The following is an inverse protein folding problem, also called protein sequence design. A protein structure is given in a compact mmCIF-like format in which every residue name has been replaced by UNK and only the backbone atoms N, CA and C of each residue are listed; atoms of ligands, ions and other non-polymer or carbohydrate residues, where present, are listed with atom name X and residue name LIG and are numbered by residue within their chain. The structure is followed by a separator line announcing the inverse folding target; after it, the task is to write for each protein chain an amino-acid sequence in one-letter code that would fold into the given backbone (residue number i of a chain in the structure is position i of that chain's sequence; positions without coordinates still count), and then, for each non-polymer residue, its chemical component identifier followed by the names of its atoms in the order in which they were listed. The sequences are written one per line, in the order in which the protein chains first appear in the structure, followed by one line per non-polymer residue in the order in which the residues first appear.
data_IF_226804190882
#
_entry.id   IF_226804190882
#
_cell.length_a   1.000
_cell.length_b   1.000
_cell.length_c   1.000
_cell.angle_alpha   90.00
_cell.angle_beta   90.00
_cell.angle_gamma   90.00
#
_symmetry.space_group_name_H-M   'P 1'
#
loop_
_entity.id
_entity.type
_entity.pdbx_description
1 polymer ?
2 branched ?
3 branched ?
4 non-polymer ?
5 non-polymer ?
6 non-polymer ?
7 water ?
#
# COMPACT_ATOMS: atom_id res chain seq x y z
N UNK A 21 -15.15 -11.32 22.85
CA UNK A 21 -14.52 -12.44 23.58
C UNK A 21 -14.58 -13.71 22.74
N UNK A 22 -15.58 -14.58 22.98
CA UNK A 22 -15.63 -15.84 22.25
C UNK A 22 -15.69 -15.57 20.75
N UNK A 23 -14.77 -16.17 20.00
CA UNK A 23 -14.77 -15.99 18.57
C UNK A 23 -14.14 -14.67 18.12
N UNK A 24 -13.65 -13.85 19.06
CA UNK A 24 -13.15 -12.53 18.72
C UNK A 24 -11.68 -12.43 19.06
N UNK A 25 -11.04 -13.53 19.51
CA UNK A 25 -9.71 -13.41 19.99
C UNK A 25 -8.72 -13.71 18.89
N UNK A 26 -7.79 -12.80 18.73
CA UNK A 26 -6.67 -12.98 17.86
C UNK A 26 -5.54 -13.59 18.64
N UNK A 27 -4.52 -14.11 17.99
CA UNK A 27 -3.38 -14.65 18.69
C UNK A 27 -2.75 -13.58 19.58
N UNK A 28 -2.09 -13.97 20.67
CA UNK A 28 -1.49 -13.03 21.59
C UNK A 28 -0.32 -12.34 20.91
N UNK A 29 0.30 -12.93 19.92
CA UNK A 29 1.40 -12.31 19.22
C UNK A 29 0.96 -11.57 17.94
N UNK A 30 -0.34 -11.45 17.74
CA UNK A 30 -0.82 -10.80 16.52
C UNK A 30 -0.27 -9.40 16.44
N UNK A 31 0.07 -8.95 15.25
CA UNK A 31 0.52 -7.58 15.05
C UNK A 31 -0.71 -6.71 14.84
N UNK A 32 -0.78 -5.63 15.57
CA UNK A 32 -1.85 -4.65 15.53
C UNK A 32 -1.23 -3.28 15.26
N UNK A 33 -1.58 -2.69 14.13
CA UNK A 33 -0.99 -1.43 13.80
C UNK A 33 -1.93 -0.55 13.00
N UNK A 34 -1.36 0.58 12.61
CA UNK A 34 -1.93 1.44 11.61
C UNK A 34 -0.85 1.75 10.60
N UNK A 35 -1.24 2.22 9.43
CA UNK A 35 -0.30 2.40 8.35
C UNK A 35 -0.41 3.77 7.73
N UNK A 36 0.72 4.22 7.18
CA UNK A 36 0.85 5.46 6.43
C UNK A 36 1.86 5.25 5.30
N UNK A 37 1.99 6.27 4.46
CA UNK A 37 3.00 6.39 3.43
C UNK A 37 3.68 7.74 3.51
N UNK A 38 4.95 7.80 3.19
CA UNK A 38 5.74 8.98 3.47
C UNK A 38 5.21 10.21 2.76
N UNK A 39 4.93 10.15 1.46
CA UNK A 39 4.54 11.38 0.78
C UNK A 39 3.19 11.84 1.33
N UNK A 40 2.35 10.92 1.77
CA UNK A 40 1.03 11.30 2.21
C UNK A 40 1.06 12.07 3.51
N UNK A 41 2.08 11.85 4.34
CA UNK A 41 2.08 12.43 5.68
C UNK A 41 3.24 13.38 5.96
N UNK A 42 4.40 13.21 5.37
CA UNK A 42 5.62 13.79 5.94
C UNK A 42 5.74 15.31 5.79
N UNK A 43 5.40 15.85 4.63
CA UNK A 43 5.78 17.20 4.36
C UNK A 43 7.29 17.35 4.32
N UNK A 44 7.76 18.56 4.66
CA UNK A 44 9.20 18.81 4.70
C UNK A 44 9.86 18.36 3.43
N UNK A 45 9.27 18.73 2.29
CA UNK A 45 9.60 18.10 1.03
C UNK A 45 10.97 18.52 0.49
N UNK A 46 11.48 19.64 0.92
CA UNK A 46 12.79 20.13 0.51
C UNK A 46 13.79 20.10 1.65
N UNK A 47 13.45 19.56 2.79
CA UNK A 47 14.28 19.64 3.96
C UNK A 47 15.25 18.50 4.02
N UNK A 48 16.41 18.80 4.63
CA UNK A 48 17.39 17.81 5.00
C UNK A 48 17.80 16.97 3.80
N UNK A 49 17.97 17.64 2.67
CA UNK A 49 18.55 17.00 1.52
C UNK A 49 17.57 16.25 0.62
N UNK A 50 16.26 16.23 0.99
CA UNK A 50 15.34 15.44 0.19
C UNK A 50 15.32 15.91 -1.25
N UNK A 51 15.32 14.98 -2.16
CA UNK A 51 15.20 15.27 -3.57
C UNK A 51 13.77 15.43 -4.01
N UNK A 52 13.55 15.61 -5.28
CA UNK A 52 12.22 15.76 -5.87
C UNK A 52 11.72 14.40 -6.27
N UNK A 53 10.49 14.06 -5.91
CA UNK A 53 9.86 12.82 -6.30
C UNK A 53 8.87 13.10 -7.43
N UNK A 54 8.43 12.04 -8.06
CA UNK A 54 7.38 12.16 -9.09
C UNK A 54 6.10 12.72 -8.51
N UNK A 55 5.84 12.52 -7.21
CA UNK A 55 4.64 13.09 -6.59
C UNK A 55 4.78 14.56 -6.27
N UNK A 56 5.99 15.05 -6.06
CA UNK A 56 6.16 16.49 -5.98
C UNK A 56 5.85 17.09 -7.35
N UNK A 57 6.44 16.52 -8.39
CA UNK A 57 6.19 17.02 -9.74
C UNK A 57 4.70 16.97 -10.07
N UNK A 58 4.07 15.85 -9.81
CA UNK A 58 2.69 15.63 -10.18
C UNK A 58 1.77 16.53 -9.39
N UNK A 59 1.94 16.62 -8.06
CA UNK A 59 1.03 17.43 -7.29
C UNK A 59 1.22 18.90 -7.59
N UNK A 60 2.39 19.31 -8.02
CA UNK A 60 2.60 20.68 -8.41
C UNK A 60 2.22 20.94 -9.86
N UNK A 61 1.65 20.00 -10.56
CA UNK A 61 1.14 20.20 -11.90
C UNK A 61 -0.31 20.61 -11.81
N UNK A 62 -0.66 21.83 -12.28
CA UNK A 62 -2.04 22.27 -12.23
C UNK A 62 -3.02 21.23 -12.74
N UNK A 63 -4.03 20.97 -11.93
CA UNK A 63 -5.15 20.16 -12.29
C UNK A 63 -5.01 18.70 -11.94
N UNK A 64 -3.83 18.22 -11.51
CA UNK A 64 -3.68 16.81 -11.20
C UNK A 64 -4.34 16.41 -9.89
N UNK A 65 -4.42 17.31 -8.95
CA UNK A 65 -4.97 17.03 -7.63
C UNK A 65 -6.31 17.74 -7.53
N UNK A 66 -7.31 17.05 -6.98
CA UNK A 66 -8.68 17.53 -7.01
C UNK A 66 -8.88 18.88 -6.39
N UNK A 67 -8.14 19.21 -5.33
CA UNK A 67 -8.38 20.35 -4.49
C UNK A 67 -7.17 21.29 -4.46
N UNK A 68 -6.25 21.29 -5.37
CA UNK A 68 -5.22 22.32 -5.29
C UNK A 68 -4.22 22.06 -4.17
N UNK A 69 -4.20 20.86 -3.58
CA UNK A 69 -3.25 20.65 -2.48
C UNK A 69 -2.08 19.88 -3.04
N UNK A 70 -1.02 19.86 -2.21
CA UNK A 70 0.19 19.07 -2.46
C UNK A 70 0.59 18.38 -1.16
N UNK A 71 1.61 17.54 -1.25
CA UNK A 71 2.24 16.99 -0.08
C UNK A 71 3.28 17.88 0.53
N UNK A 72 3.36 19.16 0.20
CA UNK A 72 4.45 19.96 0.71
C UNK A 72 4.49 20.00 2.22
N UNK A 73 3.34 20.05 2.87
CA UNK A 73 3.24 20.01 4.30
C UNK A 73 2.55 18.73 4.76
N UNK A 74 1.41 18.40 4.17
CA UNK A 74 0.69 17.18 4.51
C UNK A 74 0.42 17.19 6.00
N UNK A 75 0.79 16.17 6.74
CA UNK A 75 0.58 16.11 8.17
C UNK A 75 1.79 16.59 8.95
N UNK A 76 2.80 17.05 8.22
CA UNK A 76 4.04 17.50 8.84
C UNK A 76 4.67 16.40 9.68
N UNK A 77 4.50 15.13 9.29
CA UNK A 77 5.02 14.04 10.08
C UNK A 77 6.52 13.91 10.01
N UNK A 78 7.22 14.52 9.09
CA UNK A 78 8.67 14.52 9.17
C UNK A 78 9.09 15.13 10.50
N UNK A 79 8.45 16.21 10.89
CA UNK A 79 8.70 16.88 12.15
C UNK A 79 7.85 16.36 13.28
N UNK A 80 6.66 15.81 13.01
CA UNK A 80 5.67 15.48 14.02
C UNK A 80 5.46 13.99 14.16
N UNK A 81 6.41 13.16 13.74
CA UNK A 81 6.23 11.74 13.89
C UNK A 81 6.09 11.35 15.35
N UNK A 82 6.64 12.15 16.27
CA UNK A 82 6.47 11.86 17.68
C UNK A 82 5.01 11.98 18.10
N UNK A 83 4.29 12.95 17.54
CA UNK A 83 2.86 13.00 17.78
C UNK A 83 2.17 11.76 17.22
N UNK A 84 2.63 11.29 16.06
CA UNK A 84 2.06 10.09 15.45
C UNK A 84 2.27 8.90 16.36
N UNK A 85 3.49 8.81 16.97
CA UNK A 85 3.78 7.80 17.95
C UNK A 85 2.85 7.91 19.15
N UNK A 86 2.63 9.12 19.62
CA UNK A 86 1.69 9.32 20.70
C UNK A 86 0.31 8.75 20.36
N UNK A 87 -0.14 8.96 19.12
CA UNK A 87 -1.44 8.39 18.71
C UNK A 87 -1.39 6.88 18.72
N UNK A 88 -0.36 6.30 18.12
CA UNK A 88 -0.23 4.86 18.08
C UNK A 88 -0.28 4.28 19.47
N UNK A 89 0.46 4.91 20.39
CA UNK A 89 0.48 4.45 21.77
C UNK A 89 -0.90 4.61 22.43
N UNK A 90 -1.56 5.72 22.19
CA UNK A 90 -2.89 5.92 22.75
C UNK A 90 -3.87 4.91 22.23
N UNK A 91 -3.66 4.42 21.02
CA UNK A 91 -4.50 3.40 20.42
C UNK A 91 -4.09 2.00 20.91
N UNK A 92 -3.03 1.83 21.64
CA UNK A 92 -2.60 0.54 22.13
C UNK A 92 -2.14 -0.39 21.03
N UNK A 93 -1.62 0.16 19.95
CA UNK A 93 -1.09 -0.65 18.88
C UNK A 93 0.26 -1.20 19.31
N UNK A 94 0.74 -2.18 18.59
CA UNK A 94 2.05 -2.76 18.82
C UNK A 94 2.94 -2.71 17.60
N UNK A 95 2.53 -1.98 16.57
CA UNK A 95 3.29 -1.88 15.35
C UNK A 95 2.85 -0.66 14.59
N UNK A 96 3.73 -0.21 13.70
CA UNK A 96 3.46 0.91 12.81
C UNK A 96 4.03 0.60 11.46
N UNK A 97 3.19 0.61 10.45
CA UNK A 97 3.63 0.42 9.08
C UNK A 97 3.75 1.77 8.42
N UNK A 98 4.93 2.10 7.95
CA UNK A 98 5.22 3.39 7.36
C UNK A 98 6.17 3.18 6.23
N UNK A 99 6.31 4.17 5.36
CA UNK A 99 7.27 4.05 4.28
C UNK A 99 8.44 5.00 4.47
N UNK A 100 9.58 4.57 3.91
CA UNK A 100 10.75 5.38 3.78
C UNK A 100 10.74 6.05 2.43
N UNK A 101 11.00 7.35 2.40
CA UNK A 101 11.01 8.08 1.16
C UNK A 101 12.36 7.92 0.45
N UNK A 102 12.39 7.22 -0.64
CA UNK A 102 13.59 7.11 -1.45
C UNK A 102 14.22 8.46 -1.72
N UNK A 103 13.46 9.52 -2.00
CA UNK A 103 14.07 10.84 -2.18
C UNK A 103 14.86 11.38 -1.02
N UNK A 104 14.57 10.91 0.18
CA UNK A 104 15.39 11.34 1.32
C UNK A 104 16.67 10.51 1.45
N UNK A 105 16.73 9.33 0.86
CA UNK A 105 17.83 8.41 1.05
C UNK A 105 18.83 8.53 -0.09
N UNK A 106 18.34 8.55 -1.32
CA UNK A 106 19.18 8.71 -2.51
C UNK A 106 18.48 9.80 -3.30
N UNK A 107 18.76 11.07 -3.05
CA UNK A 107 17.96 12.12 -3.61
C UNK A 107 17.93 12.12 -5.13
N UNK A 108 18.98 11.64 -5.81
CA UNK A 108 19.00 11.59 -7.26
C UNK A 108 18.46 10.28 -7.79
N UNK A 109 18.02 9.40 -6.92
CA UNK A 109 17.51 8.10 -7.31
C UNK A 109 18.62 7.08 -7.44
N UNK A 110 19.59 7.41 -8.30
CA UNK A 110 20.84 6.68 -8.50
C UNK A 110 21.92 7.70 -8.26
N UNK A 111 22.68 7.58 -7.20
CA UNK A 111 23.60 8.64 -6.82
C UNK A 111 24.03 8.44 -5.39
N UNK A 112 24.62 9.49 -4.80
CA UNK A 112 25.09 9.38 -3.44
C UNK A 112 23.93 9.19 -2.47
N UNK A 113 24.27 8.71 -1.32
CA UNK A 113 23.28 8.59 -0.27
C UNK A 113 23.24 9.91 0.46
N UNK A 114 22.12 10.17 1.12
CA UNK A 114 21.90 11.34 1.94
C UNK A 114 21.82 10.87 3.38
N UNK A 115 22.91 10.98 4.12
CA UNK A 115 22.95 10.42 5.45
C UNK A 115 21.94 11.09 6.34
N UNK A 116 21.63 12.34 6.15
CA UNK A 116 20.62 13.00 6.96
C UNK A 116 19.27 12.29 6.86
N UNK A 117 18.94 11.77 5.72
CA UNK A 117 17.71 11.02 5.54
C UNK A 117 17.71 9.73 6.31
N UNK A 118 18.79 8.97 6.17
CA UNK A 118 18.93 7.73 6.92
C UNK A 118 18.88 8.01 8.41
N UNK A 119 19.55 9.04 8.88
CA UNK A 119 19.56 9.33 10.29
C UNK A 119 18.19 9.69 10.82
N UNK A 120 17.42 10.44 10.05
CA UNK A 120 16.05 10.72 10.44
C UNK A 120 15.28 9.45 10.68
N UNK A 121 15.32 8.51 9.73
CA UNK A 121 14.56 7.29 9.92
C UNK A 121 15.14 6.43 11.03
N UNK A 122 16.46 6.45 11.23
CA UNK A 122 17.05 5.79 12.37
C UNK A 122 16.47 6.29 13.67
N UNK A 123 16.37 7.59 13.83
CA UNK A 123 15.78 8.16 15.04
C UNK A 123 14.33 7.74 15.18
N UNK A 124 13.59 7.78 14.06
CA UNK A 124 12.21 7.38 14.12
C UNK A 124 12.05 5.92 14.50
N UNK A 125 12.85 5.04 13.94
CA UNK A 125 12.82 3.65 14.33
C UNK A 125 13.11 3.49 15.80
N UNK A 126 14.12 4.20 16.32
CA UNK A 126 14.43 4.12 17.74
C UNK A 126 13.27 4.63 18.57
N UNK A 127 12.62 5.67 18.13
CA UNK A 127 11.46 6.20 18.85
C UNK A 127 10.32 5.18 18.88
N UNK A 128 10.10 4.50 17.75
CA UNK A 128 9.08 3.48 17.68
C UNK A 128 9.42 2.35 18.63
N UNK A 129 10.64 1.83 18.54
CA UNK A 129 11.02 0.72 19.42
C UNK A 129 10.99 1.14 20.87
N UNK A 130 11.32 2.36 21.18
CA UNK A 130 11.25 2.80 22.57
C UNK A 130 9.82 2.84 23.07
N UNK A 131 8.83 3.00 22.19
CA UNK A 131 7.42 3.02 22.49
C UNK A 131 6.82 1.63 22.42
N UNK A 132 7.57 0.60 22.13
CA UNK A 132 6.99 -0.73 22.01
C UNK A 132 6.24 -0.95 20.72
N UNK A 133 6.59 -0.20 19.66
CA UNK A 133 5.92 -0.29 18.37
C UNK A 133 6.87 -0.90 17.36
N UNK A 134 6.55 -2.05 16.86
CA UNK A 134 7.39 -2.69 15.89
C UNK A 134 7.30 -1.95 14.58
N UNK A 135 8.42 -1.55 13.97
CA UNK A 135 8.37 -0.89 12.67
C UNK A 135 8.17 -1.88 11.57
N UNK A 136 7.20 -1.66 10.71
CA UNK A 136 7.02 -2.45 9.52
C UNK A 136 7.31 -1.52 8.38
N UNK A 137 8.47 -1.61 7.74
CA UNK A 137 8.89 -0.59 6.81
C UNK A 137 8.57 -0.95 5.39
N UNK A 138 7.97 -0.06 4.66
CA UNK A 138 7.84 -0.15 3.23
C UNK A 138 8.92 0.64 2.54
N UNK A 139 9.67 0.04 1.64
CA UNK A 139 10.71 0.79 0.96
C UNK A 139 10.14 1.71 -0.12
N UNK A 140 9.14 1.27 -0.85
CA UNK A 140 8.63 2.03 -1.97
C UNK A 140 7.11 2.15 -1.91
N UNK A 141 6.65 3.36 -1.51
CA UNK A 141 5.25 3.68 -1.54
C UNK A 141 5.07 4.90 -2.43
N UNK A 142 5.60 4.78 -3.66
CA UNK A 142 5.15 5.53 -4.86
C UNK A 142 5.97 6.78 -5.15
N UNK A 143 6.89 7.15 -4.29
CA UNK A 143 7.63 8.38 -4.40
C UNK A 143 8.94 8.20 -5.13
N UNK A 144 8.86 7.72 -6.38
CA UNK A 144 10.05 7.56 -7.20
C UNK A 144 10.80 8.89 -7.34
N UNK A 145 12.13 8.92 -7.15
CA UNK A 145 12.89 10.12 -7.47
C UNK A 145 12.69 10.58 -8.90
N UNK A 146 12.38 11.88 -9.04
CA UNK A 146 12.09 12.42 -10.35
C UNK A 146 13.25 12.23 -11.35
N UNK A 147 14.53 12.30 -10.93
CA UNK A 147 15.59 12.05 -11.90
C UNK A 147 15.48 10.69 -12.54
N UNK A 148 14.99 9.67 -11.82
CA UNK A 148 14.78 8.40 -12.45
C UNK A 148 13.66 8.42 -13.46
N UNK A 149 12.56 9.10 -13.16
CA UNK A 149 11.48 9.26 -14.11
C UNK A 149 11.94 10.01 -15.36
N UNK A 150 12.87 10.97 -15.19
CA UNK A 150 13.42 11.65 -16.37
C UNK A 150 14.17 10.69 -17.26
N UNK A 151 14.59 9.54 -16.77
CA UNK A 151 15.18 8.48 -17.53
C UNK A 151 14.24 7.28 -17.67
N UNK A 152 12.96 7.56 -17.81
CA UNK A 152 11.85 6.65 -18.08
C UNK A 152 11.26 5.99 -16.83
N UNK A 153 11.87 6.19 -15.68
CA UNK A 153 11.23 5.70 -14.47
C UNK A 153 11.07 4.20 -14.51
N UNK A 154 9.87 3.72 -14.13
CA UNK A 154 9.63 2.31 -14.13
C UNK A 154 9.55 1.73 -15.55
N UNK A 155 9.61 2.59 -16.54
CA UNK A 155 9.79 2.14 -17.91
C UNK A 155 11.17 1.65 -18.21
N UNK A 156 12.12 1.82 -17.33
CA UNK A 156 13.49 1.42 -17.58
C UNK A 156 13.91 0.34 -16.60
N UNK A 157 14.56 -0.68 -17.12
CA UNK A 157 15.08 -1.75 -16.31
C UNK A 157 16.09 -1.23 -15.30
N UNK A 158 16.82 -0.17 -15.66
CA UNK A 158 17.81 0.36 -14.75
C UNK A 158 17.19 0.83 -13.43
N UNK A 159 15.94 1.28 -13.48
CA UNK A 159 15.28 1.72 -12.25
C UNK A 159 15.14 0.56 -11.27
N UNK A 160 14.94 -0.64 -11.80
CA UNK A 160 14.87 -1.82 -10.96
C UNK A 160 16.19 -2.06 -10.25
N UNK A 161 17.30 -1.92 -11.00
CA UNK A 161 18.60 -2.11 -10.42
C UNK A 161 18.86 -1.14 -9.29
N UNK A 162 18.56 0.12 -9.57
CA UNK A 162 18.91 1.11 -8.56
C UNK A 162 17.92 1.12 -7.39
N UNK A 163 16.69 0.62 -7.59
CA UNK A 163 15.81 0.35 -6.46
C UNK A 163 16.44 -0.66 -5.53
N UNK A 164 17.02 -1.72 -6.10
CA UNK A 164 17.65 -2.74 -5.26
C UNK A 164 18.82 -2.15 -4.50
N UNK A 165 19.56 -1.24 -5.14
CA UNK A 165 20.65 -0.57 -4.45
C UNK A 165 20.16 0.24 -3.26
N UNK A 166 19.08 0.99 -3.48
CA UNK A 166 18.44 1.74 -2.40
C UNK A 166 18.04 0.84 -1.24
N UNK A 167 17.44 -0.33 -1.60
CA UNK A 167 17.00 -1.27 -0.60
C UNK A 167 18.17 -1.75 0.24
N UNK A 168 19.30 -2.04 -0.42
CA UNK A 168 20.55 -2.42 0.22
C UNK A 168 20.97 -1.35 1.22
N UNK A 169 21.03 -0.10 0.77
CA UNK A 169 21.47 1.01 1.57
C UNK A 169 20.64 1.11 2.85
N UNK A 170 19.32 1.04 2.71
CA UNK A 170 18.48 1.21 3.88
C UNK A 170 18.61 0.04 4.85
N UNK A 171 18.63 -1.19 4.35
CA UNK A 171 18.75 -2.32 5.23
C UNK A 171 20.06 -2.32 5.97
N UNK A 172 21.14 -1.89 5.31
CA UNK A 172 22.40 -1.85 6.03
C UNK A 172 22.32 -0.95 7.23
N UNK A 173 21.55 0.11 7.22
CA UNK A 173 21.62 0.97 8.38
C UNK A 173 20.46 0.75 9.35
N UNK A 174 19.33 0.19 8.89
CA UNK A 174 18.21 -0.02 9.79
C UNK A 174 17.94 -1.49 10.08
N UNK A 175 18.54 -2.41 9.35
CA UNK A 175 18.22 -3.81 9.48
C UNK A 175 18.73 -4.44 10.76
N UNK A 176 19.47 -3.75 11.60
CA UNK A 176 19.80 -4.27 12.90
C UNK A 176 18.61 -4.13 13.85
N UNK A 177 17.60 -3.31 13.47
CA UNK A 177 16.49 -2.99 14.32
C UNK A 177 15.15 -3.33 13.69
N UNK A 178 15.04 -3.31 12.40
CA UNK A 178 13.80 -3.58 11.69
C UNK A 178 13.95 -4.97 11.06
N UNK A 179 13.11 -5.89 11.48
CA UNK A 179 13.08 -7.22 10.89
C UNK A 179 12.12 -7.31 9.72
N UNK A 180 10.98 -6.58 9.76
CA UNK A 180 9.91 -6.75 8.80
C UNK A 180 9.91 -5.64 7.77
N UNK A 181 10.15 -6.01 6.53
CA UNK A 181 10.30 -5.09 5.43
C UNK A 181 9.40 -5.47 4.30
N UNK A 182 8.82 -4.51 3.59
CA UNK A 182 8.21 -4.75 2.30
C UNK A 182 9.01 -3.96 1.28
N UNK A 183 9.18 -4.54 0.10
CA UNK A 183 9.82 -3.86 -1.00
C UNK A 183 8.88 -2.80 -1.55
N UNK A 184 7.83 -3.23 -2.21
CA UNK A 184 6.89 -2.36 -2.87
C UNK A 184 5.56 -2.40 -2.15
N UNK A 185 4.85 -1.26 -2.24
CA UNK A 185 3.45 -1.17 -1.94
C UNK A 185 2.69 -1.03 -3.23
N UNK A 186 1.86 -2.01 -3.54
CA UNK A 186 0.89 -1.89 -4.62
C UNK A 186 1.49 -1.56 -5.98
N UNK A 187 2.26 -2.47 -6.53
CA UNK A 187 2.79 -2.23 -7.88
C UNK A 187 1.69 -2.05 -8.91
N UNK A 188 0.52 -2.64 -8.73
CA UNK A 188 -0.53 -2.37 -9.71
C UNK A 188 -0.83 -0.90 -9.77
N UNK A 189 -0.90 -0.25 -8.60
CA UNK A 189 -1.17 1.17 -8.60
C UNK A 189 -0.07 1.95 -9.31
N UNK A 190 1.16 1.71 -8.89
CA UNK A 190 2.28 2.44 -9.49
C UNK A 190 2.27 2.26 -11.02
N UNK A 191 2.12 1.03 -11.50
CA UNK A 191 2.19 0.75 -12.91
C UNK A 191 0.96 1.25 -13.61
N UNK A 192 -0.23 0.81 -13.17
CA UNK A 192 -1.42 1.04 -13.98
C UNK A 192 -2.04 2.38 -13.68
N UNK A 193 -2.08 2.87 -12.45
CA UNK A 193 -2.57 4.21 -12.23
C UNK A 193 -1.54 5.25 -12.66
N UNK A 194 -0.25 4.94 -12.54
CA UNK A 194 0.78 5.90 -12.82
C UNK A 194 1.18 5.98 -14.28
N UNK A 195 1.11 4.88 -15.01
CA UNK A 195 1.63 4.85 -16.37
C UNK A 195 0.56 4.54 -17.42
N UNK A 196 -0.55 3.88 -17.08
CA UNK A 196 -1.59 3.48 -18.02
C UNK A 196 -2.77 4.39 -17.92
N UNK A 197 -3.35 4.63 -16.75
CA UNK A 197 -4.55 5.46 -16.63
C UNK A 197 -4.25 6.91 -16.35
N UNK A 198 -3.02 7.23 -15.93
CA UNK A 198 -2.58 8.60 -15.76
C UNK A 198 -3.10 9.34 -14.54
N UNK A 199 -3.76 8.66 -13.61
CA UNK A 199 -4.34 9.36 -12.49
C UNK A 199 -3.39 9.59 -11.32
N UNK A 200 -2.32 8.78 -11.28
CA UNK A 200 -1.27 8.92 -10.28
C UNK A 200 0.03 9.31 -10.99
N UNK A 201 0.99 9.80 -10.22
CA UNK A 201 2.31 10.11 -10.74
C UNK A 201 2.92 8.87 -11.32
N UNK A 202 3.67 9.00 -12.42
CA UNK A 202 4.00 10.27 -13.08
C UNK A 202 2.93 10.77 -14.03
N UNK A 203 1.90 9.99 -14.29
CA UNK A 203 0.79 10.51 -15.06
C UNK A 203 0.79 10.08 -16.52
N UNK A 204 1.49 9.06 -16.92
CA UNK A 204 1.43 8.59 -18.29
C UNK A 204 0.16 7.79 -18.54
N UNK A 205 -0.16 7.66 -19.83
CA UNK A 205 -1.43 7.11 -20.25
C UNK A 205 -1.22 6.14 -21.41
N UNK A 206 -0.49 5.07 -21.20
CA UNK A 206 -0.25 4.11 -22.26
C UNK A 206 -0.16 2.71 -21.67
N UNK A 207 -0.90 1.74 -22.23
CA UNK A 207 -0.95 0.41 -21.68
C UNK A 207 0.40 -0.23 -21.74
N UNK A 208 1.12 -0.08 -22.84
CA UNK A 208 2.40 -0.73 -22.92
C UNK A 208 3.33 -0.18 -21.82
N UNK A 209 3.33 1.12 -21.63
CA UNK A 209 4.15 1.72 -20.58
C UNK A 209 3.75 1.15 -19.22
N UNK A 210 2.45 1.03 -18.98
CA UNK A 210 2.02 0.42 -17.72
C UNK A 210 2.52 -0.98 -17.53
N UNK A 211 2.42 -1.80 -18.57
CA UNK A 211 2.83 -3.17 -18.47
C UNK A 211 4.34 -3.32 -18.32
N UNK A 212 5.11 -2.45 -19.03
CA UNK A 212 6.54 -2.44 -18.83
C UNK A 212 6.90 -2.02 -17.41
N UNK A 213 6.19 -0.99 -16.96
CA UNK A 213 6.41 -0.55 -15.58
C UNK A 213 6.13 -1.68 -14.61
N UNK A 214 5.06 -2.43 -14.85
CA UNK A 214 4.70 -3.53 -13.95
C UNK A 214 5.83 -4.54 -13.86
N UNK A 215 6.46 -4.84 -15.03
CA UNK A 215 7.53 -5.81 -15.06
C UNK A 215 8.76 -5.31 -14.31
N UNK A 216 9.12 -4.02 -14.56
CA UNK A 216 10.29 -3.48 -13.90
C UNK A 216 10.10 -3.30 -12.39
N UNK A 217 8.85 -3.03 -11.99
CA UNK A 217 8.52 -3.03 -10.57
C UNK A 217 8.76 -4.41 -9.99
N UNK A 218 8.20 -5.44 -10.62
CA UNK A 218 8.36 -6.78 -10.12
C UNK A 218 9.83 -7.19 -10.09
N UNK A 219 10.57 -6.80 -11.17
CA UNK A 219 11.97 -7.15 -11.23
C UNK A 219 12.73 -6.42 -10.11
N UNK A 220 12.39 -5.13 -9.91
CA UNK A 220 12.98 -4.38 -8.83
C UNK A 220 12.74 -5.02 -7.47
N UNK A 221 11.50 -5.45 -7.25
CA UNK A 221 11.19 -6.24 -6.08
C UNK A 221 12.16 -7.40 -5.93
N UNK A 222 12.25 -8.25 -6.98
CA UNK A 222 13.06 -9.46 -6.84
C UNK A 222 14.53 -9.17 -6.62
N UNK A 223 15.04 -8.19 -7.34
CA UNK A 223 16.43 -7.80 -7.15
C UNK A 223 16.65 -7.23 -5.77
N UNK A 224 15.66 -6.47 -5.26
CA UNK A 224 15.77 -5.89 -3.94
C UNK A 224 15.77 -6.98 -2.87
N UNK A 225 14.91 -7.98 -3.01
CA UNK A 225 14.89 -9.03 -2.01
C UNK A 225 16.28 -9.65 -1.86
N UNK A 226 16.88 -9.97 -3.00
CA UNK A 226 18.18 -10.59 -2.97
C UNK A 226 19.22 -9.64 -2.40
N UNK A 227 19.14 -8.34 -2.78
CA UNK A 227 20.12 -7.38 -2.27
C UNK A 227 19.98 -7.21 -0.78
N UNK A 228 18.72 -7.19 -0.31
CA UNK A 228 18.48 -7.03 1.12
C UNK A 228 18.99 -8.21 1.93
N UNK A 229 18.73 -9.42 1.53
CA UNK A 229 19.26 -10.49 2.35
C UNK A 229 20.80 -10.46 2.34
N UNK A 230 21.41 -10.14 1.17
CA UNK A 230 22.87 -10.10 1.13
C UNK A 230 23.37 -9.01 2.07
N UNK A 231 22.66 -7.88 2.18
CA UNK A 231 23.08 -6.74 2.97
C UNK A 231 22.64 -6.82 4.42
N UNK A 232 21.77 -7.75 4.76
CA UNK A 232 21.08 -7.82 6.05
C UNK A 232 22.09 -7.99 7.18
N UNK A 233 22.09 -7.25 8.30
CA UNK A 233 22.94 -7.73 9.40
C UNK A 233 22.32 -8.77 10.32
N UNK A 234 21.03 -9.10 10.11
CA UNK A 234 20.38 -10.20 10.80
C UNK A 234 19.35 -10.76 9.85
N UNK A 235 18.78 -11.94 10.15
CA UNK A 235 17.72 -12.45 9.29
C UNK A 235 16.56 -11.45 9.26
N UNK A 236 16.06 -11.25 8.02
CA UNK A 236 14.90 -10.37 7.82
C UNK A 236 13.70 -11.17 7.40
N UNK A 237 12.54 -10.58 7.59
CA UNK A 237 11.29 -11.10 7.08
C UNK A 237 10.82 -10.13 6.02
N UNK A 238 11.03 -10.49 4.78
CA UNK A 238 10.79 -9.61 3.65
C UNK A 238 9.56 -10.02 2.91
N UNK A 239 8.70 -9.06 2.61
CA UNK A 239 7.49 -9.28 1.87
C UNK A 239 7.36 -8.26 0.75
N UNK A 240 6.25 -8.39 0.04
CA UNK A 240 5.73 -7.39 -0.85
C UNK A 240 4.29 -7.14 -0.44
N UNK A 241 3.77 -5.97 -0.75
CA UNK A 241 2.38 -5.62 -0.43
C UNK A 241 1.62 -5.41 -1.72
N UNK A 242 0.53 -6.17 -1.88
CA UNK A 242 -0.32 -6.07 -3.04
C UNK A 242 -1.70 -5.60 -2.62
N UNK A 243 -2.25 -4.70 -3.42
CA UNK A 243 -3.68 -4.48 -3.38
C UNK A 243 -4.37 -5.61 -4.15
N UNK A 244 -5.37 -6.21 -3.56
CA UNK A 244 -6.13 -7.26 -4.23
C UNK A 244 -7.58 -6.89 -4.18
N UNK A 245 -8.24 -7.08 -5.34
CA UNK A 245 -9.64 -6.75 -5.49
C UNK A 245 -10.39 -8.02 -5.88
N UNK A 246 -11.05 -8.71 -4.97
CA UNK A 246 -11.80 -9.90 -5.36
C UNK A 246 -12.88 -9.45 -6.33
N UNK A 247 -13.03 -10.25 -7.39
CA UNK A 247 -13.86 -9.89 -8.50
C UNK A 247 -14.97 -10.91 -8.68
N UNK A 248 -16.15 -10.45 -8.99
CA UNK A 248 -17.31 -11.32 -9.07
C UNK A 248 -18.05 -10.92 -10.32
N UNK A 249 -18.43 -11.85 -11.22
CA UNK A 249 -19.23 -11.47 -12.38
C UNK A 249 -20.63 -11.08 -11.95
N UNK A 250 -21.17 -10.11 -12.67
CA UNK A 250 -22.51 -9.65 -12.36
C UNK A 250 -23.56 -10.68 -12.74
N UNK A 251 -23.25 -11.60 -13.64
CA UNK A 251 -24.12 -12.70 -14.00
C UNK A 251 -23.20 -13.85 -14.36
N UNK A 252 -23.78 -15.00 -14.66
CA UNK A 252 -22.98 -16.16 -15.03
C UNK A 252 -22.87 -16.26 -16.53
N UNK A 253 -23.20 -15.24 -17.29
CA UNK A 253 -23.04 -15.30 -18.71
C UNK A 253 -21.58 -15.43 -19.08
N UNK A 254 -21.21 -16.11 -20.17
CA UNK A 254 -19.83 -16.10 -20.61
C UNK A 254 -19.23 -14.71 -20.67
N UNK A 255 -19.96 -13.72 -21.15
CA UNK A 255 -19.40 -12.38 -21.34
C UNK A 255 -19.00 -11.79 -19.98
N UNK A 256 -19.88 -11.91 -19.00
CA UNK A 256 -19.62 -11.30 -17.72
C UNK A 256 -18.58 -12.10 -16.93
N UNK A 257 -18.59 -13.42 -17.01
CA UNK A 257 -17.57 -14.20 -16.36
C UNK A 257 -16.23 -13.87 -16.98
N UNK A 258 -16.14 -13.77 -18.30
CA UNK A 258 -14.88 -13.42 -18.93
C UNK A 258 -14.44 -12.02 -18.49
N UNK A 259 -15.34 -11.09 -18.39
CA UNK A 259 -14.99 -9.75 -17.92
C UNK A 259 -14.43 -9.80 -16.50
N UNK A 260 -15.04 -10.58 -15.64
CA UNK A 260 -14.50 -10.76 -14.30
C UNK A 260 -13.14 -11.36 -14.34
N UNK A 261 -12.90 -12.35 -15.19
CA UNK A 261 -11.58 -12.98 -15.25
C UNK A 261 -10.55 -11.97 -15.75
N UNK A 262 -10.89 -11.14 -16.74
CA UNK A 262 -9.93 -10.17 -17.23
C UNK A 262 -9.60 -9.16 -16.15
N UNK A 263 -10.58 -8.67 -15.45
CA UNK A 263 -10.29 -7.72 -14.39
C UNK A 263 -9.47 -8.34 -13.28
N UNK A 264 -9.81 -9.55 -12.89
CA UNK A 264 -9.05 -10.30 -11.93
C UNK A 264 -7.62 -10.48 -12.34
N UNK A 265 -7.40 -10.78 -13.65
CA UNK A 265 -6.05 -10.88 -14.17
C UNK A 265 -5.29 -9.55 -14.17
N UNK A 266 -6.00 -8.50 -14.55
CA UNK A 266 -5.41 -7.17 -14.64
C UNK A 266 -4.88 -6.69 -13.28
N UNK A 267 -5.68 -6.88 -12.25
CA UNK A 267 -5.30 -6.39 -10.93
C UNK A 267 -4.50 -7.38 -10.13
N UNK A 268 -4.99 -8.64 -10.06
CA UNK A 268 -4.54 -9.58 -9.07
C UNK A 268 -3.52 -10.54 -9.65
N UNK A 269 -3.97 -11.36 -10.65
CA UNK A 269 -3.14 -12.48 -11.06
C UNK A 269 -1.85 -12.03 -11.77
N UNK A 270 -1.92 -10.88 -12.45
CA UNK A 270 -0.75 -10.34 -13.11
C UNK A 270 0.46 -10.24 -12.19
N UNK A 271 0.18 -9.95 -10.89
CA UNK A 271 1.22 -9.82 -9.88
C UNK A 271 1.42 -11.11 -9.11
N UNK A 272 0.30 -11.71 -8.66
CA UNK A 272 0.39 -12.91 -7.84
C UNK A 272 1.10 -14.05 -8.55
N UNK A 273 0.77 -14.28 -9.83
CA UNK A 273 1.28 -15.45 -10.53
C UNK A 273 2.78 -15.38 -10.68
N UNK A 274 3.38 -14.30 -11.18
CA UNK A 274 4.83 -14.26 -11.31
C UNK A 274 5.54 -14.33 -9.99
N UNK A 275 4.96 -13.68 -8.93
CA UNK A 275 5.56 -13.80 -7.62
C UNK A 275 5.57 -15.24 -7.14
N UNK A 276 4.53 -15.98 -7.51
CA UNK A 276 4.38 -17.39 -7.11
C UNK A 276 5.22 -18.33 -7.96
N UNK A 277 5.99 -17.84 -8.90
CA UNK A 277 6.74 -18.75 -9.77
C UNK A 277 5.92 -19.31 -10.91
N UNK A 278 4.79 -18.76 -11.25
CA UNK A 278 3.90 -19.31 -12.25
C UNK A 278 3.98 -18.57 -13.58
N UNK A 279 4.93 -17.64 -13.69
CA UNK A 279 4.99 -16.77 -14.85
C UNK A 279 3.86 -15.77 -14.88
N UNK A 280 3.78 -14.95 -15.91
CA UNK A 280 2.61 -14.12 -16.08
C UNK A 280 1.45 -14.99 -16.51
N UNK A 281 0.22 -14.63 -16.16
CA UNK A 281 -0.93 -15.44 -16.56
C UNK A 281 -1.05 -15.40 -18.09
N UNK A 282 -1.18 -16.59 -18.70
CA UNK A 282 -1.15 -16.67 -20.16
C UNK A 282 -2.40 -16.07 -20.77
N UNK A 283 -3.56 -16.14 -20.10
CA UNK A 283 -4.73 -15.47 -20.62
C UNK A 283 -4.46 -13.98 -20.83
N UNK A 284 -3.83 -13.37 -19.82
CA UNK A 284 -3.55 -11.95 -19.87
C UNK A 284 -2.44 -11.64 -20.88
N UNK A 285 -1.43 -12.45 -20.93
CA UNK A 285 -0.39 -12.28 -21.98
C UNK A 285 -1.01 -12.27 -23.37
N UNK A 286 -1.92 -13.19 -23.62
CA UNK A 286 -2.48 -13.26 -24.97
C UNK A 286 -3.41 -12.07 -25.17
N UNK A 287 -4.16 -11.64 -24.15
CA UNK A 287 -5.06 -10.53 -24.21
C UNK A 287 -4.32 -9.21 -24.46
N UNK A 288 -3.16 -9.04 -23.80
CA UNK A 288 -2.42 -7.79 -23.88
C UNK A 288 -1.71 -7.62 -25.21
N UNK A 289 -1.39 -8.77 -25.77
CA UNK A 289 -0.96 -8.77 -27.15
C UNK A 289 0.37 -8.04 -27.20
N UNK A 290 0.43 -7.00 -28.06
CA UNK A 290 1.66 -6.28 -28.33
C UNK A 290 2.08 -5.43 -27.12
N UNK A 291 1.11 -5.06 -26.27
CA UNK A 291 1.41 -4.27 -25.10
C UNK A 291 2.12 -5.10 -24.02
N UNK A 292 2.16 -6.44 -24.09
CA UNK A 292 2.75 -7.25 -23.02
C UNK A 292 4.26 -7.12 -23.00
N UNK A 293 4.89 -7.13 -21.81
CA UNK A 293 6.34 -7.02 -21.69
C UNK A 293 7.11 -8.25 -22.18
N UNK A 294 8.35 -8.01 -22.61
CA UNK A 294 9.28 -9.10 -22.90
C UNK A 294 9.73 -9.67 -21.56
N UNK A 295 9.21 -10.85 -21.23
CA UNK A 295 9.40 -11.45 -19.93
C UNK A 295 10.28 -12.68 -20.09
N UNK A 296 11.60 -12.47 -20.02
CA UNK A 296 12.48 -13.59 -20.21
C UNK A 296 12.54 -14.38 -18.90
N UNK A 297 12.89 -15.67 -19.01
CA UNK A 297 12.84 -16.58 -17.87
C UNK A 297 13.66 -16.14 -16.66
N UNK A 298 14.85 -15.57 -16.90
CA UNK A 298 15.74 -15.12 -15.84
C UNK A 298 15.10 -14.01 -14.99
N UNK A 299 14.40 -13.07 -15.65
CA UNK A 299 13.63 -12.07 -14.91
C UNK A 299 12.61 -12.77 -14.03
N UNK A 300 11.84 -13.72 -14.58
CA UNK A 300 10.78 -14.35 -13.81
C UNK A 300 11.35 -15.13 -12.64
N UNK A 301 12.52 -15.72 -12.80
CA UNK A 301 13.14 -16.36 -11.66
C UNK A 301 13.38 -15.36 -10.53
N UNK A 302 13.97 -14.23 -10.91
CA UNK A 302 14.26 -13.20 -9.94
C UNK A 302 12.98 -12.67 -9.27
N UNK A 303 11.95 -12.46 -10.05
CA UNK A 303 10.69 -11.95 -9.54
C UNK A 303 10.14 -12.87 -8.49
N UNK A 304 10.34 -14.19 -8.64
CA UNK A 304 9.78 -15.19 -7.76
C UNK A 304 10.68 -15.51 -6.59
N UNK A 305 11.48 -14.56 -6.15
CA UNK A 305 12.18 -14.72 -4.89
C UNK A 305 11.20 -15.19 -3.81
N UNK A 306 11.62 -16.14 -2.98
CA UNK A 306 10.76 -16.60 -1.89
C UNK A 306 10.47 -15.42 -0.97
N UNK A 307 9.19 -15.30 -0.55
CA UNK A 307 8.69 -14.22 0.34
C UNK A 307 8.58 -14.74 1.77
N UNK A 308 9.11 -14.00 2.75
CA UNK A 308 8.81 -14.40 4.09
C UNK A 308 7.38 -14.14 4.48
N UNK A 309 6.69 -13.23 3.79
CA UNK A 309 5.29 -12.91 4.05
C UNK A 309 4.76 -12.17 2.86
N UNK A 310 3.41 -12.12 2.77
CA UNK A 310 2.74 -11.30 1.78
C UNK A 310 1.78 -10.37 2.50
N UNK A 311 1.81 -9.10 2.10
CA UNK A 311 0.87 -8.13 2.63
C UNK A 311 -0.28 -7.94 1.66
N UNK A 312 -1.48 -7.90 2.21
CA UNK A 312 -2.68 -7.70 1.45
C UNK A 312 -3.29 -6.37 1.84
N UNK A 313 -3.52 -5.53 0.86
CA UNK A 313 -4.27 -4.30 1.06
C UNK A 313 -5.65 -4.53 0.47
N UNK A 314 -6.68 -4.32 1.25
CA UNK A 314 -8.05 -4.61 0.85
C UNK A 314 -8.94 -3.44 1.18
N UNK A 315 -9.68 -2.99 0.18
CA UNK A 315 -10.71 -1.96 0.36
C UNK A 315 -12.05 -2.42 -0.16
N UNK A 316 -12.10 -3.01 -1.35
CA UNK A 316 -13.39 -3.23 -2.01
C UNK A 316 -13.31 -4.46 -2.92
N UNK A 317 -14.47 -4.86 -3.38
CA UNK A 317 -14.60 -5.84 -4.43
C UNK A 317 -14.82 -5.15 -5.75
N UNK A 318 -14.84 -5.96 -6.83
CA UNK A 318 -15.30 -5.51 -8.13
C UNK A 318 -16.38 -6.47 -8.59
N UNK A 319 -17.59 -5.98 -8.75
CA UNK A 319 -18.63 -6.77 -9.39
C UNK A 319 -18.66 -6.31 -10.83
N UNK A 320 -18.25 -7.18 -11.76
CA UNK A 320 -17.91 -6.83 -13.13
C UNK A 320 -19.03 -7.20 -14.11
N UNK A 321 -19.27 -6.29 -15.04
CA UNK A 321 -20.01 -6.58 -16.25
C UNK A 321 -19.09 -6.35 -17.42
N UNK A 322 -19.34 -7.10 -18.49
CA UNK A 322 -18.62 -6.89 -19.71
C UNK A 322 -18.76 -5.44 -20.19
N UNK A 323 -17.65 -4.87 -20.66
CA UNK A 323 -17.66 -3.51 -21.22
C UNK A 323 -16.79 -3.50 -22.47
N UNK A 324 -17.32 -4.06 -23.59
CA UNK A 324 -16.52 -4.26 -24.78
C UNK A 324 -15.96 -2.96 -25.37
N UNK A 325 -16.64 -1.84 -25.13
CA UNK A 325 -16.20 -0.58 -25.74
C UNK A 325 -15.28 0.22 -24.81
N UNK A 326 -14.95 -0.30 -23.62
CA UNK A 326 -14.08 0.37 -22.66
C UNK A 326 -12.63 -0.02 -22.91
N UNK A 327 -11.73 0.74 -22.28
CA UNK A 327 -10.32 0.39 -22.33
C UNK A 327 -10.09 -0.97 -21.68
N UNK A 328 -8.99 -1.64 -22.02
CA UNK A 328 -8.61 -2.86 -21.33
C UNK A 328 -8.64 -2.59 -19.83
N UNK A 329 -9.19 -3.49 -19.00
CA UNK A 329 -9.63 -4.84 -19.36
C UNK A 329 -11.10 -5.05 -19.73
N UNK A 330 -11.76 -4.04 -20.25
CA UNK A 330 -13.10 -4.14 -20.80
C UNK A 330 -14.06 -4.71 -19.78
N UNK A 331 -14.06 -4.15 -18.59
CA UNK A 331 -14.91 -4.61 -17.49
C UNK A 331 -15.34 -3.41 -16.70
N UNK A 332 -16.62 -3.26 -16.47
CA UNK A 332 -17.13 -2.12 -15.73
C UNK A 332 -17.77 -2.58 -14.43
N UNK A 333 -17.66 -1.70 -13.45
CA UNK A 333 -18.19 -1.96 -12.15
C UNK A 333 -19.71 -1.81 -12.21
N UNK A 334 -20.43 -2.80 -11.69
CA UNK A 334 -21.86 -2.71 -11.48
C UNK A 334 -22.13 -2.58 -10.00
N UNK A 335 -22.50 -1.38 -9.55
CA UNK A 335 -22.66 -1.16 -8.12
C UNK A 335 -23.96 -1.84 -7.68
N UNK A 336 -23.90 -2.40 -6.48
CA UNK A 336 -25.00 -3.09 -5.85
C UNK A 336 -25.66 -2.04 -4.96
N UNK A 337 -26.85 -1.51 -5.31
CA UNK A 337 -27.46 -0.44 -4.53
C UNK A 337 -27.87 -1.01 -3.18
N UNK A 338 -27.96 -2.35 -3.06
CA UNK A 338 -28.16 -2.96 -1.75
C UNK A 338 -27.05 -2.53 -0.79
N UNK A 339 -25.79 -2.61 -1.21
CA UNK A 339 -24.66 -2.47 -0.31
C UNK A 339 -24.42 -1.01 -0.03
N UNK A 340 -24.06 -0.67 1.22
CA UNK A 340 -23.66 0.68 1.53
C UNK A 340 -22.31 1.07 1.01
N UNK A 341 -22.18 2.37 0.87
CA UNK A 341 -20.97 3.00 0.41
C UNK A 341 -20.45 3.95 1.45
N UNK A 342 -19.16 4.17 1.38
CA UNK A 342 -18.46 5.17 2.19
C UNK A 342 -18.43 6.44 1.38
N UNK A 343 -17.51 7.35 1.64
CA UNK A 343 -17.39 8.54 0.85
C UNK A 343 -17.01 8.19 -0.59
N UNK A 344 -16.29 7.09 -0.81
CA UNK A 344 -15.71 6.81 -2.11
C UNK A 344 -15.79 5.35 -2.52
N UNK A 345 -16.28 4.41 -1.72
CA UNK A 345 -16.20 3.01 -2.13
C UNK A 345 -17.41 2.26 -1.66
N UNK A 346 -17.71 1.12 -2.26
CA UNK A 346 -18.66 0.16 -1.78
C UNK A 346 -18.06 -0.66 -0.63
N UNK A 347 -18.84 -0.93 0.39
CA UNK A 347 -18.37 -1.74 1.50
C UNK A 347 -18.76 -3.19 1.26
N UNK A 348 -17.78 -4.10 1.30
CA UNK A 348 -18.06 -5.52 1.07
C UNK A 348 -17.08 -6.34 1.88
N UNK A 349 -17.33 -6.54 3.16
CA UNK A 349 -16.34 -7.19 4.00
C UNK A 349 -16.04 -8.61 3.60
N UNK A 350 -17.06 -9.30 3.10
CA UNK A 350 -16.90 -10.69 2.74
C UNK A 350 -15.88 -10.90 1.63
N UNK A 351 -15.58 -9.87 0.86
CA UNK A 351 -14.53 -9.96 -0.13
C UNK A 351 -13.18 -10.26 0.50
N UNK A 352 -12.98 -9.75 1.71
CA UNK A 352 -11.72 -9.98 2.40
C UNK A 352 -11.58 -11.44 2.75
N UNK A 353 -12.67 -12.05 3.22
CA UNK A 353 -12.70 -13.47 3.44
C UNK A 353 -12.37 -14.22 2.17
N UNK A 354 -13.05 -13.90 1.08
CA UNK A 354 -12.85 -14.65 -0.15
C UNK A 354 -11.42 -14.54 -0.61
N UNK A 355 -10.83 -13.34 -0.60
CA UNK A 355 -9.49 -13.20 -1.13
C UNK A 355 -8.48 -13.91 -0.25
N UNK A 356 -8.71 -13.95 1.05
CA UNK A 356 -7.78 -14.65 1.92
C UNK A 356 -7.88 -16.16 1.75
N UNK A 357 -9.10 -16.67 1.59
CA UNK A 357 -9.30 -18.09 1.28
C UNK A 357 -8.65 -18.43 -0.04
N UNK A 358 -8.73 -17.55 -1.01
CA UNK A 358 -8.03 -17.73 -2.27
C UNK A 358 -6.54 -17.81 -2.06
N UNK A 359 -5.96 -16.88 -1.33
CA UNK A 359 -4.54 -16.93 -1.13
C UNK A 359 -4.16 -18.19 -0.40
N UNK A 360 -4.88 -18.57 0.63
CA UNK A 360 -4.56 -19.73 1.43
C UNK A 360 -4.57 -21.01 0.58
N UNK A 361 -5.63 -21.19 -0.19
CA UNK A 361 -5.79 -22.45 -0.93
C UNK A 361 -5.09 -22.44 -2.26
N UNK A 362 -4.92 -21.30 -2.89
CA UNK A 362 -4.61 -21.27 -4.31
C UNK A 362 -3.20 -20.80 -4.59
N UNK A 363 -2.54 -20.19 -3.60
CA UNK A 363 -1.22 -19.61 -3.76
C UNK A 363 -0.34 -20.04 -2.61
N UNK A 364 0.98 -19.91 -2.79
CA UNK A 364 1.92 -20.51 -1.84
C UNK A 364 2.31 -19.55 -0.73
N UNK A 365 1.95 -18.26 -0.80
CA UNK A 365 2.52 -17.28 0.09
C UNK A 365 1.98 -17.46 1.50
N UNK A 366 2.85 -17.35 2.49
CA UNK A 366 2.45 -17.43 3.87
C UNK A 366 3.65 -17.07 4.73
N UNK A 367 3.47 -16.49 5.91
CA UNK A 367 2.19 -15.98 6.41
C UNK A 367 1.75 -14.72 5.66
N UNK A 368 0.56 -14.29 6.04
CA UNK A 368 -0.06 -13.10 5.46
C UNK A 368 -0.25 -12.06 6.52
N UNK A 369 -0.23 -10.80 6.08
CA UNK A 369 -0.61 -9.66 6.91
C UNK A 369 -1.62 -8.86 6.13
N UNK A 370 -2.60 -8.27 6.81
CA UNK A 370 -3.42 -7.25 6.18
C UNK A 370 -2.70 -5.95 6.43
N UNK A 371 -2.08 -5.39 5.42
CA UNK A 371 -1.22 -4.24 5.56
C UNK A 371 -1.93 -2.92 5.35
N UNK A 372 -3.13 -2.91 4.78
CA UNK A 372 -3.98 -1.73 4.74
C UNK A 372 -5.41 -2.20 4.63
N UNK A 373 -6.29 -1.62 5.45
CA UNK A 373 -7.71 -1.83 5.34
C UNK A 373 -8.37 -0.67 6.05
N UNK A 374 -9.27 0.06 5.41
CA UNK A 374 -9.91 1.20 6.04
C UNK A 374 -10.82 1.88 5.05
N UNK A 375 -11.35 3.03 5.46
CA UNK A 375 -12.34 3.69 4.62
C UNK A 375 -12.30 5.20 4.85
N UNK A 376 -12.88 5.87 3.86
CA UNK A 376 -13.05 7.32 3.86
C UNK A 376 -14.48 7.71 4.13
N UNK A 377 -14.66 8.75 4.93
CA UNK A 377 -15.97 9.29 5.27
C UNK A 377 -15.86 10.78 5.26
N UNK A 378 -17.01 11.46 5.29
CA UNK A 378 -17.06 12.91 5.41
C UNK A 378 -16.92 13.28 6.87
N UNK A 379 -15.78 12.96 7.45
CA UNK A 379 -15.61 13.14 8.87
C UNK A 379 -15.64 14.59 9.25
N UNK A 380 -16.27 14.87 10.36
CA UNK A 380 -16.34 16.22 10.90
C UNK A 380 -16.13 16.15 12.38
N UNK A 381 -15.51 17.21 12.91
CA UNK A 381 -15.45 17.42 14.34
C UNK A 381 -16.83 17.87 14.82
N UNK A 382 -17.43 17.08 15.65
CA UNK A 382 -18.77 17.32 16.17
C UNK A 382 -18.74 18.38 17.23
N UNK A 383 -19.93 18.79 17.68
CA UNK A 383 -20.07 19.83 18.68
C UNK A 383 -19.30 19.49 19.93
N UNK A 384 -19.27 18.25 20.34
CA UNK A 384 -18.57 17.82 21.52
C UNK A 384 -17.04 17.71 21.36
N UNK A 385 -16.57 17.76 20.13
CA UNK A 385 -15.15 17.67 19.88
C UNK A 385 -14.70 16.33 19.32
N UNK A 386 -15.50 15.30 19.45
CA UNK A 386 -15.15 14.01 18.85
C UNK A 386 -15.52 13.93 17.40
N UNK A 387 -15.11 12.82 16.78
CA UNK A 387 -15.47 12.51 15.42
C UNK A 387 -16.26 11.23 15.48
N UNK A 388 -17.55 11.32 15.13
CA UNK A 388 -18.46 10.22 15.35
C UNK A 388 -18.63 9.45 14.08
N UNK A 389 -17.60 8.65 13.76
CA UNK A 389 -17.48 7.93 12.50
C UNK A 389 -17.97 6.50 12.64
N UNK A 390 -19.21 6.30 13.04
CA UNK A 390 -19.70 4.97 13.30
C UNK A 390 -19.62 4.04 12.12
N UNK A 391 -19.74 4.56 10.92
CA UNK A 391 -19.65 3.68 9.77
C UNK A 391 -18.25 3.09 9.68
N UNK A 392 -17.23 3.87 10.04
CA UNK A 392 -15.86 3.35 10.02
C UNK A 392 -15.66 2.34 11.14
N UNK A 393 -16.25 2.51 12.34
CA UNK A 393 -16.20 1.48 13.36
C UNK A 393 -16.79 0.18 12.83
N UNK A 394 -17.90 0.34 12.13
CA UNK A 394 -18.57 -0.85 11.62
C UNK A 394 -17.74 -1.49 10.53
N UNK A 395 -17.07 -0.69 9.76
CA UNK A 395 -16.15 -1.19 8.72
C UNK A 395 -15.06 -2.02 9.35
N UNK A 396 -14.42 -1.50 10.38
CA UNK A 396 -13.37 -2.29 11.03
C UNK A 396 -13.95 -3.53 11.64
N UNK A 397 -15.05 -3.41 12.39
CA UNK A 397 -15.56 -4.58 13.06
C UNK A 397 -15.94 -5.67 12.05
N UNK A 398 -16.56 -5.31 10.95
CA UNK A 398 -16.97 -6.30 9.96
C UNK A 398 -15.78 -6.94 9.29
N UNK A 399 -14.76 -6.17 8.95
CA UNK A 399 -13.59 -6.78 8.33
C UNK A 399 -12.84 -7.65 9.32
N UNK A 400 -12.72 -7.23 10.55
CA UNK A 400 -12.06 -8.06 11.56
C UNK A 400 -12.85 -9.34 11.80
N UNK A 401 -14.15 -9.30 11.71
CA UNK A 401 -14.97 -10.52 11.82
C UNK A 401 -14.64 -11.48 10.69
N UNK A 402 -14.44 -10.97 9.49
CA UNK A 402 -14.02 -11.81 8.40
C UNK A 402 -12.65 -12.37 8.61
N UNK A 403 -11.75 -11.59 9.20
CA UNK A 403 -10.45 -12.13 9.48
C UNK A 403 -10.54 -13.27 10.49
N UNK A 404 -11.40 -13.19 11.46
CA UNK A 404 -11.54 -14.32 12.37
C UNK A 404 -12.11 -15.54 11.65
N UNK A 405 -12.99 -15.33 10.70
CA UNK A 405 -13.47 -16.48 9.91
C UNK A 405 -12.32 -17.06 9.09
N UNK A 406 -11.48 -16.21 8.52
CA UNK A 406 -10.36 -16.69 7.74
C UNK A 406 -9.38 -17.46 8.62
N UNK A 407 -9.03 -16.90 9.77
CA UNK A 407 -8.18 -17.61 10.71
C UNK A 407 -8.80 -18.95 11.06
N UNK A 408 -10.08 -19.02 11.25
CA UNK A 408 -10.72 -20.30 11.60
C UNK A 408 -10.58 -21.30 10.47
N UNK A 409 -10.51 -20.84 9.23
CA UNK A 409 -10.30 -21.68 8.07
C UNK A 409 -8.86 -22.04 7.88
N UNK A 410 -7.98 -21.64 8.73
CA UNK A 410 -6.59 -22.02 8.64
C UNK A 410 -5.73 -20.99 7.96
N UNK A 411 -6.24 -19.83 7.60
CA UNK A 411 -5.41 -18.86 6.92
C UNK A 411 -4.35 -18.36 7.87
N UNK A 412 -3.08 -18.32 7.46
CA UNK A 412 -2.00 -17.98 8.37
C UNK A 412 -1.78 -16.48 8.48
N UNK A 413 -2.76 -15.81 9.02
CA UNK A 413 -2.73 -14.36 9.18
C UNK A 413 -2.03 -13.98 10.46
N UNK A 414 -1.10 -13.01 10.36
CA UNK A 414 -0.25 -12.64 11.49
C UNK A 414 -0.40 -11.20 11.94
N UNK A 415 -1.18 -10.40 11.23
CA UNK A 415 -1.41 -9.05 11.71
C UNK A 415 -2.34 -8.27 10.83
N UNK A 416 -2.70 -7.10 11.36
CA UNK A 416 -3.66 -6.20 10.76
C UNK A 416 -3.22 -4.78 10.97
N UNK A 417 -3.19 -4.00 9.92
CA UNK A 417 -2.90 -2.57 9.96
C UNK A 417 -4.06 -1.80 9.41
N UNK A 418 -4.66 -0.98 10.27
CA UNK A 418 -5.70 -0.09 9.87
C UNK A 418 -5.13 0.97 8.95
N UNK A 419 -5.82 1.22 7.86
CA UNK A 419 -5.52 2.35 6.99
C UNK A 419 -6.47 3.46 7.32
N UNK A 420 -6.04 4.67 7.57
CA UNK A 420 -4.67 5.09 7.84
C UNK A 420 -4.59 5.53 9.27
N UNK A 421 -3.39 5.68 9.81
CA UNK A 421 -3.26 6.27 11.13
C UNK A 421 -3.97 7.62 11.22
N UNK A 422 -3.80 8.45 10.21
CA UNK A 422 -4.36 9.79 10.29
C UNK A 422 -4.77 10.22 8.90
N UNK A 423 -5.69 11.19 8.83
CA UNK A 423 -6.07 11.78 7.57
C UNK A 423 -4.84 12.40 6.92
N UNK A 424 -4.75 12.28 5.63
CA UNK A 424 -3.49 12.62 4.98
C UNK A 424 -3.72 13.09 3.55
N UNK A 425 -2.63 13.32 2.82
CA UNK A 425 -2.72 13.67 1.42
C UNK A 425 -3.02 12.43 0.63
N UNK A 426 -4.29 12.39 0.20
CA UNK A 426 -4.84 11.24 -0.45
C UNK A 426 -4.63 11.35 -1.96
N UNK A 427 -3.34 11.37 -2.39
CA UNK A 427 -2.94 11.25 -3.78
C UNK A 427 -3.76 12.25 -4.62
N UNK A 428 -4.39 11.77 -5.70
CA UNK A 428 -5.10 12.67 -6.58
C UNK A 428 -6.30 13.32 -5.95
N UNK A 429 -6.76 12.83 -4.80
CA UNK A 429 -7.86 13.51 -4.13
C UNK A 429 -7.37 14.53 -3.14
N UNK A 430 -6.06 14.66 -2.94
CA UNK A 430 -5.57 15.68 -2.08
C UNK A 430 -5.96 15.47 -0.62
N UNK A 431 -6.10 16.56 0.08
CA UNK A 431 -6.43 16.54 1.49
C UNK A 431 -7.92 16.32 1.70
N UNK A 432 -8.69 16.24 0.61
CA UNK A 432 -10.13 16.25 0.66
C UNK A 432 -10.72 14.96 1.18
N UNK A 433 -10.02 13.83 1.13
CA UNK A 433 -10.57 12.52 1.33
C UNK A 433 -9.94 11.85 2.57
N UNK A 434 -10.71 11.74 3.63
CA UNK A 434 -10.23 11.44 4.97
C UNK A 434 -10.39 9.95 5.26
N UNK A 435 -9.24 9.26 5.34
CA UNK A 435 -9.11 7.83 5.62
C UNK A 435 -8.60 7.52 7.01
N UNK A 436 -8.31 8.53 7.82
CA UNK A 436 -7.67 8.28 9.10
C UNK A 436 -8.58 7.60 10.12
N UNK A 437 -7.94 6.92 11.07
CA UNK A 437 -8.58 6.63 12.34
C UNK A 437 -8.39 7.78 13.31
N UNK A 438 -7.51 8.70 12.98
CA UNK A 438 -7.33 9.97 13.66
C UNK A 438 -7.58 11.06 12.63
N UNK A 439 -8.30 12.10 13.06
CA UNK A 439 -8.60 13.25 12.27
C UNK A 439 -7.41 14.18 12.26
N UNK A 440 -7.04 14.74 11.11
CA UNK A 440 -5.96 15.69 10.99
C UNK A 440 -6.57 17.03 10.59
N UNK A 441 -6.34 18.05 11.42
CA UNK A 441 -6.65 19.42 11.05
C UNK A 441 -5.47 19.91 10.23
N UNK A 442 -5.65 20.08 8.93
CA UNK A 442 -4.53 20.37 8.08
C UNK A 442 -4.03 21.79 8.21
N UNK A 443 -4.82 22.65 8.85
CA UNK A 443 -4.36 24.01 9.07
C UNK A 443 -3.48 24.09 10.32
N UNK A 444 -3.88 23.46 11.40
CA UNK A 444 -3.17 23.56 12.66
C UNK A 444 -2.25 22.40 12.89
N UNK A 445 -2.45 21.31 12.13
CA UNK A 445 -1.75 20.03 12.28
C UNK A 445 -2.15 19.29 13.52
N UNK A 446 -3.16 19.72 14.25
CA UNK A 446 -3.65 18.93 15.37
C UNK A 446 -4.23 17.60 14.89
N UNK A 447 -3.95 16.55 15.61
CA UNK A 447 -4.62 15.27 15.39
C UNK A 447 -5.58 14.97 16.54
N UNK A 448 -6.66 14.29 16.23
CA UNK A 448 -7.64 13.88 17.21
C UNK A 448 -8.09 12.46 16.91
N UNK A 449 -8.16 11.58 17.85
CA UNK A 449 -8.59 10.22 17.60
C UNK A 449 -10.08 10.21 17.30
N UNK A 450 -10.47 9.54 16.22
CA UNK A 450 -11.87 9.39 15.89
C UNK A 450 -12.48 8.28 16.72
N UNK A 451 -13.82 8.23 16.79
CA UNK A 451 -14.43 7.18 17.59
C UNK A 451 -14.02 5.80 17.12
N UNK A 452 -13.84 5.59 15.84
CA UNK A 452 -13.42 4.28 15.37
C UNK A 452 -12.06 3.91 15.92
N UNK A 453 -11.19 4.88 16.07
CA UNK A 453 -9.87 4.65 16.65
C UNK A 453 -10.00 4.22 18.11
N UNK A 454 -10.89 4.85 18.87
CA UNK A 454 -11.14 4.42 20.23
C UNK A 454 -11.74 3.02 20.29
N UNK A 455 -12.56 2.68 19.30
CA UNK A 455 -13.07 1.31 19.24
C UNK A 455 -11.94 0.32 18.99
N UNK A 456 -11.05 0.64 18.05
CA UNK A 456 -9.89 -0.23 17.84
C UNK A 456 -9.07 -0.35 19.12
N UNK A 457 -8.84 0.76 19.79
CA UNK A 457 -8.07 0.75 21.03
C UNK A 457 -8.69 -0.27 21.95
N UNK A 458 -9.99 -0.16 22.18
CA UNK A 458 -10.63 -0.97 23.20
C UNK A 458 -10.74 -2.40 22.76
N UNK A 459 -10.96 -2.67 21.49
CA UNK A 459 -10.98 -4.02 20.96
C UNK A 459 -9.62 -4.66 21.12
N UNK A 460 -8.57 -3.97 20.75
CA UNK A 460 -7.23 -4.55 20.86
C UNK A 460 -6.91 -4.75 22.33
N UNK A 461 -7.29 -3.83 23.20
CA UNK A 461 -6.97 -3.98 24.63
C UNK A 461 -7.68 -5.18 25.22
N UNK A 462 -8.84 -5.54 24.75
CA UNK A 462 -9.48 -6.78 25.18
C UNK A 462 -8.69 -8.03 24.79
N UNK A 463 -7.74 -7.93 23.86
CA UNK A 463 -6.86 -9.06 23.55
C UNK A 463 -5.78 -9.36 24.61
#
# INVERSE_FOLDING_TARGET
MGSSHHHHHHSSGLVPRGSHMAGERFPADFVWGAATAAYQIEGAVREDGRGVSIWDTFSHTPGKIADGTTGDVACDSYHRYGEDIGLLNALGMNAYRFSIAWPRIVPLGAGPINQAGLDHYSRMVDALLGAGLQPFVTLYHWDLPQPLEDRLGWGSRATATVFAEYADIVVRQLGDRVTHWATLNEPWCSAMLGYYLGVHAPGHTDLKRGLEASHNLLLGHGLAVQAMRAAAPQPLQIGIVLNLTPTYPASDSPEDVAAARRFDGFVNRWFLDPLAGRGYPQDMLDYYGAAAPQANPEDLTQIAAPLDWLGVNYYERMRAVDAPDASLPQAQRLDDPDLPHTADREVYPEGLYDILLRLHNDYPFRPLYITQNGCALHDEIAEDGGIHDGQRQAFFEAHLAQLQRALAAGVPLKGYFAWSLLDNFEWAMGLSMRYGICYTNFETLERRIKDSGYWLRDFIAGQRG
#
